data_IF_733227961257
#
_entry.id   IF_733227961257
#
_cell.length_a   1.000
_cell.length_b   1.000
_cell.length_c   1.000
_cell.angle_alpha   90.00
_cell.angle_beta   90.00
_cell.angle_gamma   90.00
#
_symmetry.space_group_name_H-M   'P 1'
#
loop_
_entity.id
_entity.type
_entity.pdbx_description
1 polymer ?
#
# COMPACT_ATOMS: atom_id res chain seq x y z
N UNK A 1 23.44 3.04 10.80
CA UNK A 1 21.97 3.25 9.77
C UNK A 1 21.26 2.38 10.94
N UNK A 2 20.26 3.46 10.87
CA UNK A 2 18.98 3.04 11.84
C UNK A 2 17.44 3.38 11.13
N UNK A 3 17.13 2.62 11.45
CA UNK A 3 15.28 2.40 11.02
C UNK A 3 14.07 3.09 11.89
N UNK A 4 13.29 3.05 11.27
CA UNK A 4 12.08 4.24 12.20
C UNK A 4 10.94 2.99 11.79
N UNK A 5 10.21 3.21 12.65
CA UNK A 5 8.63 2.75 12.05
C UNK A 5 7.86 3.81 11.12
N UNK A 6 7.57 3.13 10.24
CA UNK A 6 6.37 4.14 9.44
C UNK A 6 5.01 3.74 10.08
N UNK A 7 4.30 4.68 9.58
CA UNK A 7 2.74 4.70 9.95
C UNK A 7 1.83 3.29 9.15
N UNK A 8 2.20 2.43 8.44
CA UNK A 8 1.56 1.39 7.51
C UNK A 8 1.87 0.04 8.62
N UNK A 9 1.23 -0.45 8.94
CA UNK A 9 1.27 -1.76 9.39
C UNK A 9 -0.35 -2.95 9.28
N UNK A 10 -0.24 -4.20 9.00
CA UNK A 10 -1.64 -5.07 8.51
C UNK A 10 -0.98 -5.92 9.55
N UNK A 11 -2.19 -7.42 9.97
CA UNK A 11 -1.98 -8.61 10.13
C UNK A 11 -2.19 -9.33 8.85
N UNK A 12 -1.90 -10.42 8.62
CA UNK A 12 -1.88 -11.18 7.79
C UNK A 12 -1.29 -12.89 8.52
N UNK A 13 -2.33 -13.88 8.49
CA UNK A 13 -1.86 -15.24 8.26
C UNK A 13 -0.94 -15.19 9.63
N UNK A 14 -1.72 -14.58 11.44
CA UNK A 14 -1.35 -14.60 12.45
C UNK A 14 -0.18 -13.64 12.68
N UNK A 15 0.42 -12.78 11.43
CA UNK A 15 2.24 -12.03 11.84
C UNK A 15 1.55 -10.70 11.54
N UNK A 16 2.00 -10.00 12.02
CA UNK A 16 1.57 -8.29 12.42
C UNK A 16 3.09 -8.10 11.39
N UNK A 17 3.18 -7.53 10.32
CA UNK A 17 4.01 -6.48 9.46
C UNK A 17 3.83 -4.87 10.03
N UNK A 18 4.89 -4.38 9.63
CA UNK A 18 5.12 -3.15 9.86
C UNK A 18 6.04 -2.70 8.61
N UNK A 19 5.30 -1.48 7.66
CA UNK A 19 6.59 -1.03 7.09
C UNK A 19 7.96 -0.19 7.69
N UNK A 20 8.93 -0.22 7.52
CA UNK A 20 10.50 0.40 8.05
C UNK A 20 11.10 1.10 7.04
N UNK A 21 11.17 2.76 7.72
CA UNK A 21 12.36 3.14 6.41
C UNK A 21 13.69 3.58 7.27
N UNK A 22 14.39 3.93 6.37
CA UNK A 22 16.02 4.12 6.73
C UNK A 22 15.93 5.76 6.92
N UNK A 23 16.48 5.63 8.41
CA UNK A 23 17.14 7.76 8.41
C UNK A 23 18.42 7.66 8.27
N UNK A 24 19.28 6.81 7.94
CA UNK A 24 20.54 7.10 7.41
C UNK A 24 20.51 7.90 5.82
N UNK A 25 21.71 9.04 6.12
CA UNK A 25 22.17 9.63 4.92
C UNK A 25 22.64 8.34 3.70
N UNK A 26 22.60 7.34 3.57
CA UNK A 26 23.25 6.33 2.76
C UNK A 26 22.42 5.76 1.22
N UNK A 27 23.19 4.88 0.54
CA UNK A 27 22.51 4.82 -0.63
C UNK A 27 21.34 4.98 -0.91
N UNK A 28 20.72 5.54 -2.30
CA UNK A 28 19.32 5.82 -2.00
C UNK A 28 18.49 4.32 -2.90
N UNK A 29 18.60 3.62 -3.37
CA UNK A 29 18.47 2.48 -3.91
C UNK A 29 17.16 1.66 -2.86
N UNK A 30 17.08 1.60 -1.69
CA UNK A 30 16.18 1.05 -0.78
C UNK A 30 16.15 1.58 0.55
N UNK A 31 15.03 2.63 0.82
CA UNK A 31 15.17 3.74 1.78
C UNK A 31 13.74 2.56 2.74
N UNK A 32 13.64 1.39 2.10
CA UNK A 32 12.24 0.78 3.11
C UNK A 32 12.67 -0.55 3.37
N UNK A 33 12.10 -0.71 4.07
CA UNK A 33 11.71 -2.56 4.77
C UNK A 33 11.02 -3.16 5.21
N UNK A 34 10.41 -3.97 5.25
CA UNK A 34 9.28 -5.22 6.14
C UNK A 34 9.88 -5.43 6.95
N UNK A 35 9.24 -5.24 8.33
CA UNK A 35 9.69 -5.64 9.70
C UNK A 35 8.57 -7.11 9.84
N UNK A 36 8.56 -8.02 10.13
CA UNK A 36 7.46 -9.17 10.84
C UNK A 36 7.77 -9.93 11.83
N UNK A 37 6.42 -9.67 12.61
CA UNK A 37 6.08 -10.10 13.88
C UNK A 37 5.26 -11.08 14.16
N UNK A 38 5.40 -12.69 14.74
CA UNK A 38 4.62 -13.67 14.24
C UNK A 38 4.02 -13.64 15.74
N UNK A 39 2.54 -13.00 16.06
CA UNK A 39 2.03 -12.69 16.85
C UNK A 39 1.40 -14.16 17.97
N UNK A 40 1.05 -14.97 17.15
CA UNK A 40 1.23 -16.18 17.84
C UNK A 40 2.31 -17.24 18.84
N UNK A 41 3.45 -16.47 18.10
CA UNK A 41 4.69 -17.02 18.95
C UNK A 41 4.75 -16.38 20.49
N UNK A 42 3.99 -16.87 21.79
CA UNK A 42 4.09 -16.15 22.85
C UNK A 42 5.64 -16.71 23.66
N UNK A 43 6.82 -17.07 22.73
CA UNK A 43 8.30 -16.81 23.66
C UNK A 43 8.47 -16.09 23.38
N UNK A 44 9.03 -15.81 24.71
CA UNK A 44 9.43 -13.95 25.21
C UNK A 44 10.83 -13.36 24.28
N UNK A 45 11.17 -13.97 23.60
CA UNK A 45 12.52 -13.92 22.35
C UNK A 45 12.51 -14.04 21.05
N UNK A 46 11.25 -13.76 20.27
CA UNK A 46 11.28 -13.94 18.84
C UNK A 46 11.77 -12.57 18.52
N UNK A 47 12.94 -12.70 18.19
CA UNK A 47 13.99 -11.55 17.87
C UNK A 47 13.68 -11.40 16.26
N UNK A 48 12.92 -9.61 16.86
CA UNK A 48 12.52 -8.83 15.26
C UNK A 48 14.07 -8.53 14.28
N UNK A 49 15.03 -8.90 14.80
CA UNK A 49 16.30 -8.91 13.79
C UNK A 49 16.20 -9.70 12.95
N UNK A 50 15.78 -10.84 12.81
CA UNK A 50 15.65 -11.99 11.89
C UNK A 50 14.41 -11.52 10.28
N UNK A 51 13.80 -11.10 10.27
CA UNK A 51 12.49 -10.27 9.72
C UNK A 51 12.51 -9.53 8.89
N UNK A 52 13.28 -8.85 8.66
CA UNK A 52 13.54 -8.03 7.34
C UNK A 52 13.54 -8.00 5.89
N UNK A 53 12.71 -7.86 5.67
CA UNK A 53 11.93 -7.94 4.28
C UNK A 53 12.39 -7.03 3.52
N UNK A 54 12.98 -7.10 2.43
CA UNK A 54 13.89 -6.01 1.35
C UNK A 54 12.45 -5.71 0.61
N UNK A 55 12.14 -4.04 0.64
CA UNK A 55 11.44 -4.06 -0.39
C UNK A 55 11.64 -3.81 -1.65
N UNK A 56 10.70 -3.78 -3.07
CA UNK A 56 11.40 -3.77 -4.19
C UNK A 56 12.05 -2.66 -4.77
N UNK A 57 11.60 -1.53 -4.41
CA UNK A 57 11.77 0.09 -4.76
C UNK A 57 12.01 0.39 -3.35
N UNK A 58 12.67 1.79 -3.76
CA UNK A 58 12.19 2.79 -3.00
C UNK A 58 10.28 3.09 -3.09
N UNK A 59 9.70 3.51 -2.31
CA UNK A 59 8.34 3.76 -2.67
C UNK A 59 7.71 4.92 -1.98
N UNK A 60 6.46 6.06 -2.52
CA UNK A 60 6.29 6.85 -1.82
C UNK A 60 4.59 6.10 -1.78
N UNK A 61 3.97 6.53 -0.86
CA UNK A 61 2.35 6.44 -0.39
C UNK A 61 2.78 4.57 -0.32
N UNK A 62 3.24 3.63 0.24
CA UNK A 62 3.75 2.52 0.62
C UNK A 62 2.13 2.06 1.82
N UNK A 63 1.38 0.86 1.27
CA UNK A 63 0.41 0.57 2.25
C UNK A 63 0.48 -0.70 1.98
N UNK A 64 0.36 -1.47 3.51
CA UNK A 64 0.14 -2.72 3.54
C UNK A 64 -1.36 -3.31 3.48
N UNK A 65 -1.78 -4.33 3.05
CA UNK A 65 -3.02 -4.86 3.16
C UNK A 65 -3.15 -6.34 3.29
N UNK A 66 -3.92 -6.66 3.98
CA UNK A 66 -4.20 -8.37 3.73
C UNK A 66 -5.37 -8.95 2.54
N UNK A 67 -5.40 -9.19 1.67
CA UNK A 67 -6.14 -9.71 0.88
C UNK A 67 -6.36 -11.09 0.67
N UNK A 68 -7.59 -11.53 1.47
CA UNK A 68 -7.86 -12.94 1.52
C UNK A 68 -6.28 -13.65 1.87
N UNK A 69 -5.82 -13.37 2.82
CA UNK A 69 -4.42 -14.25 3.50
C UNK A 69 -3.22 -13.82 2.42
N UNK A 70 -3.63 -12.85 1.86
CA UNK A 70 -2.10 -12.65 0.78
C UNK A 70 -1.61 -11.07 1.24
N UNK A 71 -0.35 -11.12 1.51
CA UNK A 71 -0.15 -9.76 2.24
C UNK A 71 0.17 -9.12 0.66
N UNK A 72 -0.32 -8.14 0.37
CA UNK A 72 0.04 -7.23 -0.26
C UNK A 72 0.19 -5.69 0.02
N UNK A 73 1.17 -5.11 -0.92
CA UNK A 73 1.90 -3.57 -0.84
C UNK A 73 1.20 -3.10 -1.90
N UNK A 74 1.25 -2.29 -1.80
CA UNK A 74 1.09 -0.59 -2.88
C UNK A 74 1.33 0.48 -2.90
N UNK A 75 2.34 0.94 -3.82
CA UNK A 75 3.23 2.14 -3.62
C UNK A 75 3.40 2.86 -4.94
N UNK A 76 3.63 3.83 -4.57
CA UNK A 76 4.26 4.74 -5.60
C UNK A 76 5.84 4.98 -5.74
N UNK A 77 5.87 4.64 -7.29
CA UNK A 77 6.99 4.74 -8.17
C UNK A 77 7.87 6.38 -8.26
N UNK A 78 8.41 6.55 -7.99
CA UNK A 78 9.04 7.86 -8.22
C UNK A 78 9.87 8.46 -9.45
N UNK A 79 10.15 9.74 -9.59
CA UNK A 79 11.16 9.82 -10.89
C UNK A 79 12.65 9.25 -10.36
N UNK A 80 13.71 8.69 -10.78
CA UNK A 80 15.20 8.82 -11.24
C UNK A 80 15.92 10.03 -10.51
N UNK A 81 15.64 10.99 -10.84
CA UNK A 81 15.94 12.27 -10.78
C UNK A 81 14.85 13.19 -9.87
N UNK A 82 13.62 12.66 -9.78
CA UNK A 82 13.16 13.22 -8.64
C UNK A 82 12.05 12.20 -7.52
N UNK A 83 12.55 11.60 -6.96
CA UNK A 83 12.03 10.24 -6.25
C UNK A 83 10.20 10.59 -5.58
N UNK A 84 10.31 12.27 -5.16
CA UNK A 84 9.06 12.73 -4.55
C UNK A 84 7.84 12.93 -5.68
N UNK A 85 8.18 13.01 -6.94
CA UNK A 85 7.52 12.85 -8.16
C UNK A 85 6.70 11.37 -8.32
N UNK A 86 5.61 10.92 -8.06
CA UNK A 86 4.78 9.81 -8.47
C UNK A 86 4.99 9.51 -10.06
N UNK A 87 5.43 9.34 -10.66
CA UNK A 87 5.59 8.43 -12.74
C UNK A 87 4.93 7.08 -12.20
N UNK A 88 4.17 6.30 -11.27
CA UNK A 88 3.77 5.07 -11.03
C UNK A 88 2.99 4.33 -10.21
N UNK A 89 2.27 3.56 -10.04
CA UNK A 89 1.92 2.90 -8.85
C UNK A 89 2.19 1.27 -9.53
N UNK A 90 2.54 0.38 -8.35
CA UNK A 90 2.95 -0.99 -8.76
C UNK A 90 2.41 -1.44 -7.42
N UNK A 91 1.83 -2.69 -7.93
CA UNK A 91 1.07 -3.38 -6.47
C UNK A 91 2.34 -5.25 -6.58
N UNK A 92 2.45 -5.34 -4.96
CA UNK A 92 3.13 -6.85 -4.97
C UNK A 92 2.72 -7.27 -4.42
N UNK A 93 2.96 -8.76 -4.09
CA UNK A 93 2.41 -9.91 -3.22
C UNK A 93 3.39 -10.74 -2.84
N UNK A 94 3.92 -10.61 -1.21
CA UNK A 94 4.68 -11.21 -0.62
C UNK A 94 4.31 -12.68 -0.47
N UNK A 95 5.16 -13.83 -1.13
CA UNK A 95 5.37 -14.61 -1.14
C UNK A 95 6.68 -15.34 -0.44
N UNK A 96 6.50 -15.58 0.78
CA UNK A 96 7.71 -16.04 2.30
C UNK A 96 8.36 -15.00 2.62
N UNK A 97 9.18 -14.35 1.64
CA UNK A 97 10.52 -13.33 1.91
C UNK A 97 10.51 -12.67 0.69
N UNK A 98 9.56 -13.07 -0.21
CA UNK A 98 10.15 -12.37 -1.87
C UNK A 98 8.82 -11.59 -2.28
N UNK A 99 9.29 -10.28 -2.73
CA UNK A 99 8.17 -9.61 -3.43
C UNK A 99 7.58 -10.06 -4.83
N UNK A 100 6.42 -10.74 -5.15
CA UNK A 100 6.45 -10.78 -6.57
C UNK A 100 5.60 -9.28 -7.15
N UNK A 101 5.86 -8.99 -8.16
CA UNK A 101 4.95 -8.04 -8.89
C UNK A 101 4.38 -8.90 -9.54
N UNK A 102 3.29 -8.19 -9.30
CA UNK A 102 1.80 -8.21 -9.92
C UNK A 102 1.57 -7.62 -11.08
N UNK A 103 1.35 -5.72 -10.47
CA UNK A 103 0.95 -5.10 -11.82
C UNK A 103 2.00 -3.69 -11.67
N UNK A 104 2.44 -3.01 -12.24
CA UNK A 104 2.44 -1.40 -12.43
C UNK A 104 1.13 -1.07 -13.71
N UNK A 105 0.93 0.42 -12.10
CA UNK A 105 -0.18 1.49 -13.79
C UNK A 105 0.32 1.67 -14.82
N UNK A 106 -0.53 1.21 -16.00
CA UNK A 106 -0.10 1.39 -17.19
C UNK A 106 -0.37 2.61 -17.20
N UNK A 107 0.53 3.69 -18.22
CA UNK A 107 0.59 4.90 -18.31
C UNK A 107 -0.80 5.61 -19.01
N UNK A 108 -2.10 5.01 -19.22
CA UNK A 108 -3.57 5.46 -19.80
C UNK A 108 -3.84 5.72 -18.46
N UNK A 109 -3.42 5.40 -17.18
CA UNK A 109 -4.46 5.89 -15.78
C UNK A 109 -3.99 7.08 -15.30
N UNK A 110 -3.07 7.48 -15.78
CA UNK A 110 -2.22 8.82 -15.22
C UNK A 110 -3.09 9.88 -15.91
N UNK A 111 -3.83 9.99 -16.72
CA UNK A 111 -4.37 10.96 -17.07
C UNK A 111 -5.70 11.57 -16.12
N UNK A 112 -6.53 10.35 -15.57
CA UNK A 112 -7.85 10.26 -15.17
C UNK A 112 -7.13 10.63 -13.41
N UNK A 113 -5.83 10.90 -12.79
CA UNK A 113 -5.55 11.49 -11.38
C UNK A 113 -5.31 12.83 -11.39
N UNK A 114 -4.94 13.75 -12.53
CA UNK A 114 -4.54 14.81 -12.92
C UNK A 114 -3.49 15.32 -12.68
N UNK A 115 -2.80 16.75 -12.43
CA UNK A 115 -1.84 16.50 -11.93
C UNK A 115 -1.37 15.83 -10.69
N UNK A 116 -0.15 15.05 -10.78
CA UNK A 116 0.31 14.45 -8.77
C UNK A 116 0.40 15.33 -8.36
N UNK A 117 -0.46 15.48 -7.21
CA UNK A 117 -0.07 15.34 -6.01
C UNK A 117 1.21 14.25 -5.94
N UNK A 118 1.92 14.74 -4.92
CA UNK A 118 3.33 13.34 -4.74
C UNK A 118 2.68 12.46 -3.79
N UNK A 119 1.29 11.95 -3.46
CA UNK A 119 0.68 11.60 -2.67
C UNK A 119 -0.84 11.06 -2.72
N UNK A 120 -0.72 9.58 -2.83
CA UNK A 120 -2.36 8.92 -2.78
C UNK A 120 -2.67 8.25 -2.01
N UNK A 121 -4.06 7.90 -1.34
CA UNK A 121 -4.18 6.89 -0.25
C UNK A 121 -4.90 5.64 -1.57
N UNK A 122 -4.28 4.25 -0.45
CA UNK A 122 -4.60 3.34 -1.37
C UNK A 122 -6.15 2.32 0.20
N UNK A 123 -6.58 1.54 -0.26
CA UNK A 123 -6.63 0.31 0.52
C UNK A 123 -7.69 -0.74 -0.07
N UNK A 124 -7.86 -1.72 0.19
CA UNK A 124 -8.22 -3.23 -0.20
C UNK A 124 -8.93 -4.05 0.82
N UNK A 125 -10.13 -4.84 -0.67
CA UNK A 125 -10.91 -5.81 0.34
C UNK A 125 -10.95 -6.95 -0.72
N UNK A 126 -10.96 -8.48 -0.05
CA UNK A 126 -11.33 -9.34 -1.14
C UNK A 126 -10.00 -9.33 -2.44
N UNK A 127 -10.69 -8.86 -3.31
CA UNK A 127 -9.66 -8.88 -4.15
C UNK A 127 -9.71 -7.71 -4.87
N UNK A 128 -10.54 -6.87 -4.31
CA UNK A 128 -10.28 -5.12 -4.97
C UNK A 128 -9.31 -4.35 -4.09
N UNK A 129 -8.69 -3.62 -4.88
CA UNK A 129 -7.93 -2.56 -4.29
C UNK A 129 -8.22 -1.60 -5.14
N UNK A 130 -7.62 -0.19 -4.45
CA UNK A 130 -8.66 1.33 -4.29
C UNK A 130 -7.49 2.15 -4.07
N UNK A 131 -7.17 2.64 -4.97
CA UNK A 131 -6.49 3.78 -5.26
C UNK A 131 -7.24 5.08 -5.59
N UNK A 132 -7.19 6.34 -4.45
CA UNK A 132 -7.75 7.47 -4.70
C UNK A 132 -6.23 8.50 -4.47
N UNK A 133 -6.71 9.75 -5.79
CA UNK A 133 -5.83 10.90 -5.71
C UNK A 133 -5.90 11.62 -4.18
N UNK A 134 -5.32 12.08 -3.66
CA UNK A 134 -5.34 13.25 -2.76
C UNK A 134 -6.39 14.73 -3.35
N UNK A 135 -6.98 15.20 -2.80
CA UNK A 135 -7.45 16.72 -3.71
C UNK A 135 -8.71 15.85 -4.71
N UNK A 136 -8.88 15.02 -4.79
CA UNK A 136 -9.55 14.24 -6.35
C UNK A 136 -10.74 13.13 -5.60
N UNK A 137 -11.86 13.33 -6.46
CA UNK A 137 -13.05 11.95 -6.73
C UNK A 137 -12.66 10.75 -7.40
N UNK A 138 -11.57 11.36 -8.13
CA UNK A 138 -11.26 10.12 -8.84
C UNK A 138 -10.77 9.29 -8.23
N UNK A 139 -11.57 7.49 -8.50
CA UNK A 139 -10.82 6.58 -7.78
C UNK A 139 -10.52 5.32 -8.70
N UNK A 140 -9.16 4.68 -8.38
CA UNK A 140 -8.67 3.85 -9.56
C UNK A 140 -8.99 2.42 -9.05
N UNK A 141 -9.60 1.25 -9.60
CA UNK A 141 -9.32 0.34 -9.09
C UNK A 141 -8.94 -0.56 -9.79
N UNK A 142 -8.13 -1.71 -9.30
CA UNK A 142 -7.42 -2.75 -9.58
C UNK A 142 -8.19 -4.52 -8.82
N UNK A 143 -8.39 -5.16 -10.25
CA UNK A 143 -8.99 -6.37 -9.69
C UNK A 143 -7.76 -7.43 -9.77
N UNK A 144 -7.85 -7.96 -8.74
CA UNK A 144 -6.26 -9.06 -8.67
C UNK A 144 -6.84 -10.34 -9.21
N UNK A 145 -7.68 -10.67 -8.90
CA UNK A 145 -8.64 -11.97 -10.21
C UNK A 145 -8.56 -12.51 -11.71
N UNK A 146 -8.75 -10.87 -11.93
CA UNK A 146 -8.68 -10.67 -13.28
C UNK A 146 -7.24 -9.63 -14.27
N UNK A 147 -6.97 -9.59 -13.20
CA UNK A 147 -5.73 -8.63 -13.13
C UNK A 147 -5.90 -7.53 -14.08
N UNK A 148 -6.93 -6.25 -13.65
CA UNK A 148 -7.45 -5.59 -14.49
C UNK A 148 -7.60 -4.26 -13.90
N UNK A 149 -7.10 -2.87 -14.58
CA UNK A 149 -7.03 -1.53 -14.00
C UNK A 149 -8.23 -1.18 -14.49
N UNK A 150 -9.36 -0.12 -14.05
CA UNK A 150 -10.33 0.11 -14.11
C UNK A 150 -10.75 1.38 -13.34
N UNK A 151 -11.28 2.89 -13.58
CA UNK A 151 -11.78 4.00 -13.44
C UNK A 151 -13.45 3.49 -12.45
N UNK A 152 -12.87 3.96 -11.54
CA UNK A 152 -14.70 3.98 -10.65
C UNK A 152 -15.53 4.42 -11.70
N UNK A 153 -16.99 4.33 -11.83
CA UNK A 153 -17.84 5.62 -11.86
C UNK A 153 -17.83 6.60 -10.65
N UNK A 154 -18.29 8.11 -11.67
CA UNK A 154 -18.19 8.85 -10.91
C UNK A 154 -18.55 8.81 -9.34
N UNK A 155 -17.92 9.06 -8.16
CA UNK A 155 -17.95 9.17 -6.60
C UNK A 155 -18.93 10.09 -6.24
N UNK A 156 -20.10 9.39 -5.86
CA UNK A 156 -21.38 10.22 -5.59
C UNK A 156 -20.82 11.46 -4.57
N UNK A 157 -19.88 11.11 -3.77
CA UNK A 157 -19.21 12.07 -2.79
C UNK A 157 -18.43 13.05 -3.50
N UNK A 158 -19.41 14.79 -3.93
CA UNK A 158 -18.54 15.47 -3.73
C UNK A 158 -17.82 16.06 -2.87
N UNK A 159 -16.62 16.33 -3.07
CA UNK A 159 -16.06 17.02 -1.85
C UNK A 159 -16.34 18.19 -1.31
N UNK A 160 -16.35 18.50 -0.12
CA UNK A 160 -16.87 19.80 0.20
C UNK A 160 -15.65 20.94 -0.16
N UNK A 161 -14.38 20.39 0.39
CA UNK A 161 -13.17 20.96 0.75
C UNK A 161 -12.35 20.41 -0.36
N UNK A 162 -11.02 21.11 -0.46
CA UNK A 162 -9.65 20.84 -1.15
C UNK A 162 -9.25 19.75 -0.47
N UNK A 163 -9.33 20.21 1.02
CA UNK A 163 -8.16 19.13 1.79
C UNK A 163 -8.58 18.06 2.63
N UNK A 164 -10.29 17.97 1.92
CA UNK A 164 -11.10 16.95 2.54
C UNK A 164 -10.70 15.51 2.08
N UNK A 165 -9.85 15.05 3.03
CA UNK A 165 -9.44 13.07 3.03
C UNK A 165 -10.86 12.52 3.19
N UNK A 166 -10.61 11.29 1.70
CA UNK A 166 -11.30 10.30 2.23
C UNK A 166 -10.87 9.61 3.36
N UNK A 167 -11.35 9.73 4.45
CA UNK A 167 -10.93 8.94 5.76
C UNK A 167 -11.80 7.94 5.35
N UNK A 168 -10.97 6.52 5.96
CA UNK A 168 -12.01 4.94 5.76
C UNK A 168 -10.96 4.17 5.97
N UNK A 169 -11.87 2.46 6.24
CA UNK A 169 -11.23 1.71 6.35
C UNK A 169 -12.47 0.60 4.85
N UNK A 170 -11.72 -0.02 4.49
CA UNK A 170 -12.25 -0.98 3.48
C UNK A 170 -12.90 -2.15 4.40
N UNK A 171 -14.17 -1.95 4.27
CA UNK A 171 -15.35 -2.74 5.20
C UNK A 171 -16.02 -3.36 4.60
N UNK A 172 -16.32 -5.06 4.37
CA UNK A 172 -17.69 -5.80 3.82
C UNK A 172 -18.87 -5.11 5.06
N UNK A 173 -20.03 -4.71 4.72
CA UNK A 173 -20.73 -4.73 5.84
C UNK A 173 -21.76 -5.76 5.92
N UNK A 174 -21.68 -6.32 7.06
CA UNK A 174 -21.91 -7.87 7.23
C UNK A 174 -23.03 -7.36 8.09
N UNK A 175 -24.30 -7.42 7.72
CA UNK A 175 -25.81 -7.42 8.70
C UNK A 175 -26.06 -8.76 9.53
N UNK A 176 -24.63 -9.11 10.09
CA UNK A 176 -25.01 -10.06 11.06
C UNK A 176 -25.04 -9.74 12.27
N UNK A 177 -26.39 -9.27 12.40
CA UNK A 177 -27.39 -8.85 13.80
C UNK A 177 -27.77 -10.05 14.25
N UNK A 178 -27.29 -11.14 14.58
CA UNK A 178 -28.67 -12.40 15.39
C UNK A 178 -28.42 -12.03 16.47
N UNK A 179 -29.36 -11.33 17.25
CA UNK A 179 -29.73 -11.44 18.96
C UNK A 179 -29.43 -12.45 19.84
#
# INVERSE_FOLDING_TARGET
>A
MGWRGGDESVICNGVLYFLVYSTGGGHPEIRHALVAYNISDHSSQASLRRSFIPVPCSLTCGRLMNLKEKLVMVGGIGKHDRPDIIKGIGIWVLHDTKWEEIVRMPNKYFQGFGEFDDVFASGGIDDLIYIQSYGSPALLTFDMSIKQWKWSQKCPVTKRFPLQLFTGFCFEPRLEIAP
#
